data_IF_268833002540
#
_entry.id   IF_268833002540
#
_cell.length_a   1.000
_cell.length_b   1.000
_cell.length_c   1.000
_cell.angle_alpha   90.00
_cell.angle_beta   90.00
_cell.angle_gamma   90.00
#
_symmetry.space_group_name_H-M   'P 1'
#
loop_
_entity.id
_entity.type
_entity.pdbx_description
1 polymer ?
#
# COMPACT_ATOMS: atom_id res chain seq x y z
N UNK A 1 21.24 1.35 21.63
CA UNK A 1 20.79 -0.22 21.58
C UNK A 1 20.26 -0.68 20.19
N UNK A 2 20.31 -1.86 19.82
CA UNK A 2 18.66 -2.18 18.80
C UNK A 2 17.38 -1.72 19.33
N UNK A 3 17.25 -1.15 17.89
CA UNK A 3 15.63 -1.03 18.00
C UNK A 3 14.77 -2.18 18.50
N UNK A 4 12.81 -2.02 18.87
CA UNK A 4 12.60 -3.08 19.65
C UNK A 4 12.10 -4.12 18.09
N UNK A 5 12.18 -5.27 18.27
CA UNK A 5 11.67 -6.15 16.97
C UNK A 5 10.42 -5.94 16.66
N UNK A 6 9.33 -5.53 17.13
CA UNK A 6 8.07 -5.08 16.81
C UNK A 6 8.16 -3.74 16.00
N UNK A 7 8.78 -2.87 16.37
CA UNK A 7 9.06 -1.83 15.74
C UNK A 7 9.83 -2.15 14.14
N UNK A 8 10.97 -3.24 14.33
CA UNK A 8 11.60 -3.12 13.07
C UNK A 8 10.84 -4.08 11.99
N UNK A 9 9.84 -4.42 12.73
CA UNK A 9 8.83 -5.54 11.88
C UNK A 9 7.38 -4.63 10.88
N UNK A 10 7.53 -3.67 11.65
CA UNK A 10 6.48 -3.15 11.47
C UNK A 10 6.50 -1.84 10.64
N UNK A 11 7.68 -1.22 10.29
CA UNK A 11 8.59 -0.39 9.30
C UNK A 11 8.64 -1.33 8.23
N UNK A 12 9.20 -3.09 8.18
CA UNK A 12 9.16 -3.55 7.34
C UNK A 12 8.23 -3.68 6.28
N UNK A 13 6.83 -3.64 7.13
CA UNK A 13 5.21 -4.51 6.79
C UNK A 13 5.31 -3.22 6.05
N UNK A 14 5.21 -1.84 6.28
CA UNK A 14 5.12 -0.63 5.74
C UNK A 14 5.71 -0.24 4.39
N UNK A 15 6.92 -0.99 4.27
CA UNK A 15 7.92 -0.59 3.13
C UNK A 15 7.34 -1.67 1.92
N UNK A 16 7.07 -3.05 2.54
CA UNK A 16 6.47 -4.18 1.92
C UNK A 16 5.12 -3.55 1.13
N UNK A 17 4.50 -3.30 1.94
CA UNK A 17 2.87 -2.95 1.41
C UNK A 17 2.62 -1.22 -0.01
N UNK A 18 4.10 -0.67 0.53
CA UNK A 18 4.11 0.78 -0.07
C UNK A 18 4.38 -0.20 -1.68
N UNK A 19 5.37 -0.65 -1.76
CA UNK A 19 6.02 -1.36 -3.02
C UNK A 19 5.16 -2.29 -3.89
N UNK A 20 4.47 -3.12 -3.30
CA UNK A 20 3.09 -4.12 -3.51
C UNK A 20 1.91 -2.69 -3.87
N UNK A 21 1.48 -1.30 -3.31
CA UNK A 21 0.91 -0.51 -3.70
C UNK A 21 1.30 0.02 -4.77
N UNK A 22 2.53 0.48 -5.18
CA UNK A 22 2.78 1.02 -6.18
C UNK A 22 3.36 0.30 -7.74
N UNK A 23 3.66 -1.34 -7.55
CA UNK A 23 3.56 -2.01 -8.56
C UNK A 23 2.10 -2.64 -9.01
N UNK A 24 1.48 -2.44 -8.36
CA UNK A 24 -0.50 -2.65 -8.60
C UNK A 24 -1.04 -1.16 -9.70
N UNK A 25 -0.65 -0.18 -9.18
CA UNK A 25 -0.60 1.04 -9.94
C UNK A 25 0.54 1.09 -11.24
N UNK A 26 1.53 0.69 -11.20
CA UNK A 26 1.96 -0.02 -12.23
C UNK A 26 1.27 -0.69 -13.58
N UNK A 27 0.85 -1.88 -12.80
CA UNK A 27 -0.03 -2.64 -13.75
C UNK A 27 -0.90 -2.32 -14.52
N UNK A 28 -1.65 -1.64 -13.34
CA UNK A 28 -2.84 -0.83 -13.51
C UNK A 28 -3.07 0.23 -14.98
N UNK A 29 -2.00 0.99 -14.81
CA UNK A 29 -1.29 2.07 -15.84
C UNK A 29 -1.04 1.32 -17.13
N UNK A 30 -0.30 0.27 -17.18
CA UNK A 30 0.19 -0.44 -18.20
C UNK A 30 -0.96 -1.30 -18.72
N UNK A 31 -1.96 -1.47 -17.93
CA UNK A 31 -2.93 -1.84 -18.55
C UNK A 31 -3.94 -0.80 -19.59
N UNK A 32 -3.91 0.01 -18.51
CA UNK A 32 -5.08 1.53 -19.37
C UNK A 32 -4.18 1.83 -20.62
N UNK A 33 -2.81 1.82 -21.24
CA UNK A 33 -1.96 2.18 -22.09
C UNK A 33 -1.72 0.99 -22.78
N UNK A 34 -1.93 0.01 -22.98
CA UNK A 34 -2.53 -1.27 -23.60
C UNK A 34 -4.22 -1.21 -24.72
N UNK A 35 -4.90 -0.71 -23.37
CA UNK A 35 -6.22 -0.94 -23.99
C UNK A 35 -6.55 0.63 -24.23
N UNK A 36 -6.09 0.96 -24.67
CA UNK A 36 -6.41 1.81 -25.44
C UNK A 36 -7.42 0.88 -26.94
N UNK A 37 -8.93 1.17 -25.99
CA UNK A 37 -10.04 0.02 -26.25
C UNK A 37 -10.24 -0.39 -27.65
N UNK A 38 -10.02 -1.62 -27.81
CA UNK A 38 -10.97 -2.07 -28.91
C UNK A 38 -12.07 -2.05 -28.80
N UNK A 39 -12.92 -1.48 -29.67
CA UNK A 39 -14.28 -1.36 -29.28
C UNK A 39 -14.90 -3.03 -29.04
N UNK A 40 -15.20 -3.62 -27.94
CA UNK A 40 -15.53 -4.84 -28.05
C UNK A 40 -16.57 -4.59 -27.05
N UNK A 41 -17.66 -4.87 -28.09
CA UNK A 41 -19.10 -4.91 -27.75
C UNK A 41 -19.49 -6.36 -27.35
N UNK A 42 -20.49 -6.30 -26.89
CA UNK A 42 -21.18 -7.32 -26.23
C UNK A 42 -21.70 -7.65 -27.55
N UNK A 43 -22.91 -8.83 -27.42
CA UNK A 43 -23.86 -9.24 -28.72
C UNK A 43 -25.18 -8.27 -28.88
N UNK A 44 -25.23 -7.22 -27.68
CA UNK A 44 -25.74 -6.17 -27.41
C UNK A 44 -25.63 -4.73 -27.50
N UNK A 45 -24.24 -4.60 -28.25
CA UNK A 45 -23.66 -3.53 -28.35
C UNK A 45 -23.13 -2.91 -27.40
N UNK A 46 -23.04 -3.34 -26.25
CA UNK A 46 -22.73 -2.45 -25.10
C UNK A 46 -21.32 -2.58 -24.62
N UNK A 47 -20.60 -1.02 -24.63
CA UNK A 47 -19.26 -1.23 -23.84
C UNK A 47 -19.23 -1.79 -22.16
N UNK A 48 -18.17 -2.91 -22.09
CA UNK A 48 -17.55 -3.28 -20.87
C UNK A 48 -16.36 -2.76 -20.65
N UNK A 49 -16.58 -1.77 -19.62
CA UNK A 49 -15.13 -1.19 -19.45
C UNK A 49 -14.31 -1.52 -17.97
N UNK A 50 -14.82 -2.59 -17.78
CA UNK A 50 -14.36 -3.06 -16.26
C UNK A 50 -13.01 -3.75 -16.39
N UNK A 51 -11.86 -3.34 -15.46
CA UNK A 51 -10.87 -3.73 -15.40
C UNK A 51 -10.71 -4.50 -14.08
N UNK A 52 -10.14 -5.79 -13.59
CA UNK A 52 -10.08 -6.64 -12.77
C UNK A 52 -9.44 -6.13 -12.23
N UNK A 53 -9.22 -5.64 -10.83
CA UNK A 53 -8.04 -5.10 -9.37
C UNK A 53 -8.40 -6.08 -8.74
N UNK A 54 -6.95 -7.60 -8.39
CA UNK A 54 -6.98 -8.03 -7.32
C UNK A 54 -6.00 -7.41 -6.41
N UNK A 55 -6.22 -7.10 -5.06
CA UNK A 55 -5.27 -7.00 -3.98
C UNK A 55 -4.66 -8.46 -3.58
N UNK A 56 -3.31 -8.38 -3.43
CA UNK A 56 -3.27 -9.74 -2.93
C UNK A 56 -3.24 -9.51 -0.96
N UNK A 57 -3.62 -10.68 -0.57
CA UNK A 57 -2.89 -10.91 1.26
C UNK A 57 -3.90 -11.62 1.87
N UNK A 58 -3.83 -12.73 2.41
CA UNK A 58 -4.14 -13.37 3.48
C UNK A 58 -5.77 -13.87 4.04
N UNK A 59 -5.52 -14.58 5.62
CA UNK A 59 -6.99 -14.64 5.58
C UNK A 59 -8.08 -13.54 5.77
N UNK A 60 -8.80 -13.09 4.98
CA UNK A 60 -9.94 -12.22 4.73
C UNK A 60 -9.26 -10.97 3.46
N UNK A 61 -9.41 -11.37 2.84
CA UNK A 61 -9.14 -10.65 1.51
C UNK A 61 -10.30 -10.52 0.41
N UNK A 62 -10.98 -9.70 1.24
CA UNK A 62 -12.30 -9.15 0.05
C UNK A 62 -11.88 -7.89 -0.84
N UNK A 63 -11.67 -8.57 -1.76
CA UNK A 63 -11.15 -8.22 -3.52
C UNK A 63 -12.77 -7.67 -3.93
N UNK A 64 -12.22 -6.36 -4.51
CA UNK A 64 -13.31 -5.64 -4.92
C UNK A 64 -13.62 -5.66 -6.14
N UNK A 65 -14.37 -5.81 -6.55
CA UNK A 65 -15.12 -6.35 -8.12
C UNK A 65 -15.72 -4.97 -8.88
N UNK A 66 -14.75 -4.89 -10.32
CA UNK A 66 -15.93 -3.91 -11.17
C UNK A 66 -15.78 -2.26 -10.25
N UNK A 67 -14.80 -1.95 -10.01
CA UNK A 67 -14.67 -0.63 -9.45
C UNK A 67 -13.92 0.24 -10.17
N UNK A 68 -14.78 1.25 -10.85
CA UNK A 68 -14.24 2.75 -11.47
C UNK A 68 -12.81 3.00 -11.59
N UNK A 69 -12.23 3.03 -12.66
CA UNK A 69 -10.82 3.40 -12.64
C UNK A 69 -10.46 4.87 -12.06
N UNK A 70 -11.67 5.72 -11.90
CA UNK A 70 -11.39 7.30 -11.67
C UNK A 70 -11.59 7.11 -9.85
N UNK A 71 -11.82 6.12 -9.72
CA UNK A 71 -11.88 5.83 -8.15
C UNK A 71 -10.47 4.95 -7.39
N UNK A 72 -10.15 3.97 -8.32
CA UNK A 72 -8.96 3.53 -8.20
C UNK A 72 -7.52 3.48 -8.14
N UNK A 73 -7.60 4.92 -8.48
CA UNK A 73 -6.38 5.24 -8.89
C UNK A 73 -5.93 6.35 -7.38
N UNK A 74 -6.55 7.28 -6.81
CA UNK A 74 -6.94 8.27 -5.67
C UNK A 74 -6.75 7.42 -4.52
N UNK A 75 -7.58 6.17 -4.72
CA UNK A 75 -7.71 5.42 -3.34
C UNK A 75 -5.82 5.06 -3.17
N UNK A 76 -5.24 4.35 -4.48
CA UNK A 76 -4.05 3.82 -4.15
C UNK A 76 -3.03 4.51 -3.67
N UNK A 77 -3.14 6.07 -4.32
CA UNK A 77 -2.43 7.33 -4.20
C UNK A 77 -2.75 7.15 -2.63
N UNK A 78 -3.78 7.82 -2.10
CA UNK A 78 -4.09 8.21 -0.50
C UNK A 78 -2.99 7.02 0.51
N UNK A 79 -3.50 5.46 -0.24
CA UNK A 79 -2.70 4.42 0.62
C UNK A 79 -1.91 4.14 0.74
N UNK A 80 -0.78 4.75 -0.59
CA UNK A 80 0.64 5.30 -0.51
C UNK A 80 1.11 6.36 0.83
N UNK A 81 0.47 7.32 0.58
CA UNK A 81 0.69 8.71 1.63
C UNK A 81 0.69 8.18 2.96
N UNK A 82 -0.51 7.43 3.11
CA UNK A 82 -0.82 7.01 4.32
C UNK A 82 0.13 6.52 5.27
N UNK A 83 0.71 4.67 4.39
CA UNK A 83 1.88 4.24 5.04
C UNK A 83 3.63 4.91 4.87
N UNK A 84 3.44 6.29 4.02
CA UNK A 84 4.81 7.11 3.98
C UNK A 84 4.64 7.25 5.12
N UNK A 85 3.58 7.46 5.47
CA UNK A 85 3.25 8.93 6.88
C UNK A 85 3.64 7.80 8.00
N UNK A 86 3.15 6.56 7.82
CA UNK A 86 3.36 5.78 9.32
C UNK A 86 4.99 5.01 9.46
N UNK A 87 5.31 5.40 8.37
CA UNK A 87 7.10 5.04 8.03
C UNK A 87 7.62 5.96 9.01
N UNK A 88 7.50 7.07 8.50
CA UNK A 88 7.89 8.63 9.12
C UNK A 88 7.53 8.71 11.06
N UNK A 89 6.45 8.13 11.16
CA UNK A 89 5.67 8.14 13.13
C UNK A 89 6.82 6.93 13.15
N UNK A 90 6.91 5.76 12.79
CA UNK A 90 7.42 4.54 13.42
C UNK A 90 9.19 4.63 12.86
N UNK A 91 9.43 5.24 12.05
CA UNK A 91 11.16 6.08 12.24
C UNK A 91 11.19 7.07 13.21
N UNK A 92 10.15 7.90 14.18
CA UNK A 92 10.33 8.87 14.71
C UNK A 92 10.09 7.68 15.89
N UNK A 93 9.63 7.10 16.29
CA UNK A 93 9.30 5.99 17.61
C UNK A 93 11.02 5.75 17.54
N UNK A 94 11.37 4.29 16.38
CA UNK A 94 12.86 4.21 16.20
C UNK A 94 13.70 4.33 16.71
N UNK A 95 14.00 6.00 16.52
CA UNK A 95 14.73 7.17 16.92
C UNK A 95 14.65 7.44 18.79
N UNK A 96 13.40 7.30 19.04
CA UNK A 96 13.24 7.54 20.48
C UNK A 96 14.04 6.35 21.36
N UNK A 97 13.79 4.88 20.97
CA UNK A 97 14.05 3.85 21.31
C UNK A 97 15.40 3.91 21.28
N UNK A 98 16.37 4.54 20.40
CA UNK A 98 17.47 4.48 20.35
C UNK A 98 18.09 5.52 20.70
N UNK A 99 17.35 6.56 21.60
CA UNK A 99 18.27 7.12 22.46
C UNK A 99 17.79 6.30 24.02
N UNK A 100 19.05 6.57 24.29
CA UNK A 100 19.34 6.09 25.63
C UNK A 100 18.60 6.56 26.88
N UNK A 101 17.63 5.91 27.30
CA UNK A 101 16.59 6.55 28.36
C UNK A 101 17.44 6.75 29.45
N UNK A 102 17.51 8.15 30.01
CA UNK A 102 18.04 8.47 31.46
C UNK A 102 17.67 8.14 32.63
N UNK A 103 17.63 6.69 32.80
CA UNK A 103 17.81 6.54 34.37
C UNK A 103 18.01 4.90 34.40
N UNK A 104 19.40 4.72 34.82
CA UNK A 104 20.39 4.27 35.73
C UNK A 104 21.21 5.20 36.62
N UNK A 105 20.15 5.74 36.97
CA UNK A 105 20.85 6.08 38.56
C UNK A 105 19.90 5.72 39.80
N UNK A 106 20.27 4.03 39.71
CA UNK A 106 19.96 3.65 40.64
C UNK A 106 21.53 3.78 41.74
N UNK A 107 21.12 4.26 43.44
CA UNK A 107 21.67 5.08 44.00
C UNK A 107 22.86 4.07 44.58
N UNK A 108 23.89 5.40 45.60
CA UNK A 108 24.73 4.88 46.23
C UNK A 108 24.70 3.62 47.00
#
# INVERSE_FOLDING_TARGET
MPISAETARDIALAHREILTAEELLKKIEDTRSRHSVPDIRDAFGRLQSGLQLGVPSGEGSFRLFNVPWSMCRPIIEAHIAQQRALIEALSEKAMIEMKPRPVDVQEA
#
